data_IF_994847666930
#
_entry.id   IF_994847666930
#
_cell.length_a   1.000
_cell.length_b   1.000
_cell.length_c   1.000
_cell.angle_alpha   90.00
_cell.angle_beta   90.00
_cell.angle_gamma   90.00
#
_symmetry.space_group_name_H-M   'P 1'
#
loop_
_entity.id
_entity.type
_entity.pdbx_description
1 polymer ?
#
# COMPACT_ATOMS: atom_id res chain seq x y z
N UNK A 1 -17.49 -0.47 -13.98
CA UNK A 1 -16.73 -1.91 -13.50
C UNK A 1 -16.18 -0.96 -12.08
N UNK A 2 -17.19 -1.34 -10.52
CA UNK A 2 -16.98 -1.12 -9.79
C UNK A 2 -15.67 -0.29 -9.01
N UNK A 3 -15.78 0.64 -8.33
CA UNK A 3 -15.12 1.12 -7.19
C UNK A 3 -15.04 0.08 -6.38
N UNK A 4 -14.02 -0.41 -5.87
CA UNK A 4 -13.85 -1.71 -4.81
C UNK A 4 -13.85 -0.64 -3.26
N UNK A 5 -15.60 -1.08 -3.08
CA UNK A 5 -15.92 -0.31 -1.49
C UNK A 5 -14.78 -0.66 -0.42
N UNK A 6 -14.10 -0.14 -0.03
CA UNK A 6 -13.31 -0.13 0.97
C UNK A 6 -14.33 -0.72 2.42
N UNK A 7 -14.63 -2.30 2.63
CA UNK A 7 -15.64 -2.50 3.37
C UNK A 7 -15.28 -2.02 5.15
N UNK A 8 -15.45 -1.87 5.94
CA UNK A 8 -15.37 -1.21 7.35
C UNK A 8 -14.45 -1.65 8.23
N UNK A 9 -13.88 -3.27 7.65
CA UNK A 9 -12.63 -3.82 8.40
C UNK A 9 -11.69 -3.37 7.60
N UNK A 10 -11.35 -2.67 6.39
CA UNK A 10 -9.88 -1.53 6.10
C UNK A 10 -9.19 -0.99 6.46
N UNK A 11 -8.33 -0.77 7.12
CA UNK A 11 -7.65 0.94 7.08
C UNK A 11 -6.47 0.74 6.29
N UNK A 12 -6.50 2.35 5.32
CA UNK A 12 -5.75 2.97 4.19
C UNK A 12 -5.41 3.71 5.23
N UNK A 13 -3.87 4.04 4.60
CA UNK A 13 -2.75 5.30 5.42
C UNK A 13 -2.36 5.42 4.02
N UNK A 14 -2.35 6.79 3.68
CA UNK A 14 -1.68 7.45 2.97
C UNK A 14 -0.17 7.75 3.28
N UNK A 15 0.42 6.71 1.95
CA UNK A 15 2.03 6.89 1.90
C UNK A 15 2.62 8.07 1.13
N UNK A 16 1.68 8.43 0.09
CA UNK A 16 2.53 9.32 -1.14
C UNK A 16 0.81 9.66 -1.66
N UNK A 17 0.61 11.02 -1.74
CA UNK A 17 -0.12 12.07 -2.65
C UNK A 17 0.06 11.67 -3.83
N UNK A 18 0.91 11.54 -4.68
CA UNK A 18 1.84 11.93 -5.66
C UNK A 18 3.28 11.07 -5.92
N UNK A 19 3.30 10.18 -6.64
CA UNK A 19 4.62 9.19 -6.96
C UNK A 19 4.83 9.12 -8.22
N UNK A 20 5.56 9.76 -9.11
CA UNK A 20 5.77 9.85 -10.65
C UNK A 20 6.76 8.48 -10.91
N UNK A 21 6.19 7.47 -11.43
CA UNK A 21 6.80 5.91 -11.77
C UNK A 21 7.13 6.35 -13.73
N UNK A 22 7.76 6.00 -14.14
CA UNK A 22 7.87 5.69 -15.65
C UNK A 22 7.09 7.28 -16.18
N UNK A 23 6.99 8.21 -15.62
CA UNK A 23 5.94 8.99 -16.41
C UNK A 23 4.05 9.05 -16.24
N UNK A 24 4.15 8.65 -15.41
CA UNK A 24 2.87 8.28 -14.76
C UNK A 24 2.58 8.52 -13.25
N UNK A 25 1.88 9.69 -12.69
CA UNK A 25 1.64 9.87 -11.57
C UNK A 25 0.46 8.66 -10.69
N UNK A 26 0.95 8.61 -9.29
CA UNK A 26 0.07 7.23 -8.29
C UNK A 26 0.29 8.02 -7.29
N UNK A 27 -0.99 7.79 -6.41
CA UNK A 27 -1.22 7.64 -5.12
C UNK A 27 -0.85 6.13 -4.61
N UNK A 28 -0.44 6.07 -3.44
CA UNK A 28 0.04 5.19 -2.58
C UNK A 28 -0.77 5.12 -1.35
N UNK A 29 -1.06 4.27 -1.07
CA UNK A 29 -1.89 3.66 0.31
C UNK A 29 -0.93 2.85 0.74
N UNK A 30 -1.19 2.82 2.25
CA UNK A 30 -0.47 1.04 2.94
C UNK A 30 -2.41 0.71 3.51
N UNK A 31 -2.61 -0.33 3.07
CA UNK A 31 -3.92 -1.10 2.95
C UNK A 31 -3.31 -2.63 4.57
N UNK A 32 -3.81 -2.38 5.33
CA UNK A 32 -3.86 -3.32 6.41
C UNK A 32 -5.04 -3.56 6.50
N UNK A 33 -5.45 -5.33 6.10
CA UNK A 33 -6.92 -5.82 6.90
C UNK A 33 -6.88 -7.05 7.07
N UNK A 34 -7.34 -6.96 8.82
CA UNK A 34 -7.93 -8.20 9.27
C UNK A 34 -8.38 -9.74 8.31
N UNK A 35 -7.21 -10.79 8.33
CA UNK A 35 -7.22 -12.07 7.73
C UNK A 35 -7.26 -13.37 8.17
N UNK A 36 -7.89 -13.85 7.84
CA UNK A 36 -8.44 -15.40 8.49
C UNK A 36 -6.64 -15.94 7.81
N UNK A 37 -6.13 -16.93 8.91
CA UNK A 37 -4.64 -17.74 8.82
C UNK A 37 -3.93 -16.78 8.99
N UNK A 38 -4.50 -15.99 9.31
CA UNK A 38 -2.54 -14.68 10.31
C UNK A 38 -3.03 -14.29 11.70
N UNK A 39 -1.97 -14.01 11.95
CA UNK A 39 -2.22 -13.00 13.55
C UNK A 39 -2.16 -11.95 13.29
N UNK A 40 -3.03 -11.06 13.37
CA UNK A 40 -2.88 -9.73 13.22
C UNK A 40 -3.24 -8.98 11.53
N UNK A 41 -2.85 -8.79 10.87
CA UNK A 41 -2.81 -8.02 9.72
C UNK A 41 -2.09 -8.16 8.23
N UNK A 42 -2.85 -8.51 7.20
CA UNK A 42 -2.25 -8.67 5.95
C UNK A 42 -1.95 -7.18 5.38
N UNK A 43 -1.14 -7.18 5.25
CA UNK A 43 -0.50 -5.34 5.07
C UNK A 43 0.52 -5.55 3.22
N UNK A 44 -0.62 -4.26 2.55
CA UNK A 44 -0.09 -4.41 0.90
C UNK A 44 -0.46 -2.46 0.83
N UNK A 45 1.35 -2.46 -0.02
CA UNK A 45 0.85 -1.53 -0.93
C UNK A 45 0.40 -1.78 -2.24
N UNK A 46 -0.30 0.19 -2.11
CA UNK A 46 -1.14 -0.42 -3.04
C UNK A 46 -1.11 1.17 -4.06
N UNK A 47 -0.69 0.78 -5.10
CA UNK A 47 -0.27 1.78 -6.20
C UNK A 47 -1.66 2.10 -7.21
N UNK A 48 -2.03 3.69 -7.00
CA UNK A 48 -3.69 3.98 -7.44
C UNK A 48 -3.27 4.88 -8.58
N UNK A 49 -2.68 4.33 -9.87
CA UNK A 49 -2.42 5.25 -10.63
C UNK A 49 -3.38 6.13 -11.31
N UNK A 50 -2.78 7.64 -11.59
CA UNK A 50 -4.22 8.80 -12.10
C UNK A 50 -5.05 8.92 -12.95
N UNK A 51 -4.14 7.89 -14.00
CA UNK A 51 -4.72 7.92 -15.90
C UNK A 51 -5.80 6.73 -15.45
N UNK A 52 -6.44 5.93 -14.80
CA UNK A 52 -7.04 5.35 -14.55
C UNK A 52 -6.74 3.84 -15.06
N UNK A 53 -5.44 3.70 -15.14
CA UNK A 53 -4.93 2.22 -15.47
C UNK A 53 -5.53 1.20 -14.21
N UNK A 54 -4.53 -0.11 -14.16
CA UNK A 54 -4.77 -0.96 -13.10
C UNK A 54 -3.85 -0.56 -11.70
N UNK A 55 -4.72 -0.84 -10.40
CA UNK A 55 -4.11 -0.53 -9.72
C UNK A 55 -2.86 -1.76 -9.47
N UNK A 56 -1.75 -1.63 -8.40
CA UNK A 56 -0.71 -2.66 -8.49
C UNK A 56 -0.50 -2.66 -6.82
N UNK A 57 -0.60 -4.05 -6.34
CA UNK A 57 -0.80 -4.07 -5.17
C UNK A 57 0.77 -4.70 -4.89
N UNK A 58 1.11 -4.55 -4.03
CA UNK A 58 2.39 -4.81 -3.50
C UNK A 58 2.50 -5.39 -2.07
N UNK A 59 2.49 -7.07 -2.12
CA UNK A 59 2.31 -7.71 -0.58
C UNK A 59 3.68 -7.10 0.39
N UNK A 60 3.74 -6.62 1.73
CA UNK A 60 4.40 -6.93 2.69
C UNK A 60 3.99 -7.68 3.80
N UNK A 61 5.26 -7.82 4.63
CA UNK A 61 5.11 -8.80 6.37
C UNK A 61 4.11 -8.67 6.79
N UNK A 62 3.19 -9.75 7.16
CA UNK A 62 2.16 -9.06 7.85
C UNK A 62 2.95 -8.48 9.57
N UNK A 63 1.58 -7.75 9.64
CA UNK A 63 1.67 -6.91 11.28
C UNK A 63 0.90 -7.91 12.19
N UNK A 64 1.96 -7.96 13.04
CA UNK A 64 0.59 -8.39 14.39
C UNK A 64 -0.16 -7.20 15.14
N UNK A 65 0.26 -6.67 15.04
CA UNK A 65 -0.45 -5.37 15.78
C UNK A 65 -0.91 -4.23 14.90
N UNK A 66 -1.50 -2.87 15.66
CA UNK A 66 -1.69 -2.13 14.98
C UNK A 66 -1.01 -0.81 15.17
N UNK A 67 -0.14 -1.03 16.20
CA UNK A 67 1.53 -0.57 16.41
C UNK A 67 2.55 -0.52 15.50
N UNK A 68 2.73 -2.37 14.93
CA UNK A 68 3.43 -2.57 13.85
C UNK A 68 2.89 -1.77 12.24
N UNK A 69 1.70 -1.63 12.25
CA UNK A 69 1.27 -1.16 11.05
C UNK A 69 1.36 0.45 11.10
N UNK A 70 1.37 1.06 12.36
CA UNK A 70 1.77 2.80 12.05
C UNK A 70 3.21 2.53 11.73
N UNK A 71 3.77 1.56 12.36
CA UNK A 71 5.71 1.98 12.40
C UNK A 71 6.06 1.80 11.00
N UNK A 72 5.39 0.84 10.03
CA UNK A 72 5.34 0.34 8.56
C UNK A 72 5.42 2.10 7.53
N UNK A 73 4.12 2.36 8.21
CA UNK A 73 3.17 3.89 7.07
C UNK A 73 4.60 4.57 7.94
N UNK A 74 4.96 4.96 9.22
CA UNK A 74 6.04 5.99 9.51
C UNK A 74 7.37 5.84 8.64
N UNK A 75 7.64 4.11 8.51
CA UNK A 75 9.09 4.05 7.87
C UNK A 75 9.04 4.22 6.14
N UNK A 76 7.64 4.35 5.46
CA UNK A 76 7.62 4.39 3.74
C UNK A 76 6.65 5.55 3.86
N UNK A 77 6.42 6.50 4.78
CA UNK A 77 5.73 7.25 3.96
C UNK A 77 6.81 8.56 3.72
N UNK A 78 6.63 8.84 2.20
CA UNK A 78 7.23 9.80 1.70
C UNK A 78 8.43 9.22 1.13
N UNK A 79 8.72 7.96 1.30
CA UNK A 79 10.36 6.97 0.87
C UNK A 79 9.88 7.01 -0.61
N UNK A 80 10.12 8.20 -1.57
CA UNK A 80 9.94 8.04 -2.96
C UNK A 80 11.05 7.02 -3.79
N UNK A 81 12.46 6.85 -3.38
CA UNK A 81 13.14 5.84 -3.72
C UNK A 81 12.57 4.37 -3.45
N UNK A 82 12.06 3.94 -2.06
CA UNK A 82 11.57 2.70 -1.49
C UNK A 82 10.68 2.30 -2.37
N UNK A 83 9.37 3.33 -2.60
CA UNK A 83 8.32 3.17 -3.00
C UNK A 83 8.28 2.80 -5.12
N UNK A 84 9.47 3.16 -4.98
CA UNK A 84 9.71 3.16 -6.84
C UNK A 84 10.17 1.69 -7.02
N UNK A 85 11.07 1.31 -6.02
CA UNK A 85 11.84 -0.28 -6.20
C UNK A 85 10.82 -0.62 -6.03
N UNK A 86 9.67 -0.91 -4.84
CA UNK A 86 8.93 -1.91 -4.88
C UNK A 86 7.69 -1.75 -6.07
N UNK A 87 7.45 -0.87 -6.50
CA UNK A 87 6.78 -0.36 -7.38
C UNK A 87 7.19 -1.49 -9.11
N UNK A 88 8.65 -1.41 -9.01
CA UNK A 88 9.16 -2.10 -10.30
C UNK A 88 9.12 -3.55 -9.46
N UNK A 89 9.86 -3.78 -8.62
CA UNK A 89 10.89 -5.27 -8.28
C UNK A 89 8.74 -5.90 -7.69
N UNK A 90 7.75 -5.74 -6.97
CA UNK A 90 6.86 -6.00 -7.28
C UNK A 90 7.02 -6.70 -5.94
N UNK A 91 7.92 -6.39 -4.63
CA UNK A 91 8.40 -6.92 -3.35
C UNK A 91 8.30 -5.79 -2.74
N UNK A 92 7.96 -6.16 -1.33
CA UNK A 92 8.95 -5.19 0.00
C UNK A 92 10.17 -4.91 0.02
N UNK A 93 10.35 -4.29 0.62
CA UNK A 93 12.04 -3.57 1.11
C UNK A 93 12.75 -5.05 1.88
#
# INVERSE_FOLDING_TARGET
MGKIGRGTSWKAHRLMDRLEIDGRAHTVDLVARRATGVQGYRVTVVFLPHDGGPEREVPLPNAATNADVNRMVRELAGQEEVLTRMYREGSGP
#
